data_IF_167181338081
#
_entry.id   IF_167181338081
#
_cell.length_a   1.000
_cell.length_b   1.000
_cell.length_c   1.000
_cell.angle_alpha   90.00
_cell.angle_beta   90.00
_cell.angle_gamma   90.00
#
_symmetry.space_group_name_H-M   'P 1'
#
loop_
_entity.id
_entity.type
_entity.pdbx_description
1 polymer ?
#
# COMPACT_ATOMS: atom_id res chain seq x y z
N UNK A 1 -33.23 5.01 -22.55
CA UNK A 1 -32.30 4.12 -22.13
C UNK A 1 -31.08 4.99 -22.53
N UNK A 2 -29.95 4.85 -21.78
CA UNK A 2 -28.37 5.76 -22.17
C UNK A 2 -27.60 4.21 -23.11
N UNK A 3 -27.28 4.18 -24.10
CA UNK A 3 -26.23 3.13 -25.08
C UNK A 3 -25.08 3.56 -24.29
N UNK A 4 -24.52 2.59 -23.11
CA UNK A 4 -23.28 3.06 -22.63
C UNK A 4 -21.81 2.79 -24.15
N UNK A 5 -21.22 3.32 -24.31
CA UNK A 5 -20.53 3.15 -25.05
C UNK A 5 -19.13 2.20 -25.07
N UNK A 6 -18.41 1.53 -25.84
CA UNK A 6 -17.40 0.21 -25.26
C UNK A 6 -16.12 1.17 -25.26
N UNK A 7 -15.87 2.37 -25.10
CA UNK A 7 -14.89 2.86 -24.62
C UNK A 7 -15.12 2.92 -22.76
N UNK A 8 -16.10 3.78 -22.73
CA UNK A 8 -17.07 3.65 -21.34
C UNK A 8 -16.76 2.42 -20.55
N UNK A 9 -17.23 1.04 -21.25
CA UNK A 9 -17.18 -0.52 -20.32
C UNK A 9 -15.88 -0.59 -20.65
N UNK A 10 -14.64 -0.22 -21.54
CA UNK A 10 -13.47 -0.60 -21.29
C UNK A 10 -12.68 0.24 -20.12
N UNK A 11 -13.07 1.58 -19.91
CA UNK A 11 -12.58 2.09 -18.22
C UNK A 11 -13.05 1.15 -17.73
N UNK A 12 -14.38 0.89 -16.88
CA UNK A 12 -15.22 0.30 -16.19
C UNK A 12 -14.78 -1.12 -15.77
N UNK A 13 -14.56 -1.78 -16.80
CA UNK A 13 -13.54 -2.25 -16.71
C UNK A 13 -12.00 -2.92 -16.33
N UNK A 14 -10.78 -1.51 -16.81
CA UNK A 14 -9.92 -1.01 -16.04
C UNK A 14 -9.94 -1.23 -14.41
N UNK A 15 -10.92 0.14 -14.45
CA UNK A 15 -11.09 -0.11 -12.78
C UNK A 15 -11.61 -0.74 -12.34
N UNK A 16 -12.40 -1.70 -12.68
CA UNK A 16 -12.99 -2.81 -11.60
C UNK A 16 -11.70 -3.72 -11.42
N UNK A 17 -11.07 -3.98 -12.10
CA UNK A 17 -9.94 -5.06 -12.05
C UNK A 17 -8.47 -4.53 -11.58
N UNK A 18 -8.40 -3.21 -11.40
CA UNK A 18 -7.40 -2.22 -10.71
C UNK A 18 -8.13 -2.61 -9.21
N UNK A 19 -9.40 -2.38 -8.95
CA UNK A 19 -9.93 -2.54 -7.26
C UNK A 19 -10.00 -3.79 -6.88
N UNK A 20 -9.80 -5.08 -7.58
CA UNK A 20 -9.68 -6.59 -7.38
C UNK A 20 -8.20 -6.69 -7.12
N UNK A 21 -7.31 -5.74 -7.67
CA UNK A 21 -5.78 -6.02 -7.38
C UNK A 21 -5.72 -5.58 -6.26
N UNK A 22 -6.48 -4.59 -5.87
CA UNK A 22 -5.71 -3.50 -4.46
C UNK A 22 -6.29 -4.72 -3.26
N UNK A 23 -7.57 -5.72 -3.55
CA UNK A 23 -8.05 -6.23 -2.62
C UNK A 23 -7.56 -7.46 -2.44
N UNK A 24 -6.72 -7.59 -3.64
CA UNK A 24 -6.14 -9.45 -3.38
C UNK A 24 -4.38 -9.05 -2.69
N UNK A 25 -3.73 -7.44 -3.04
CA UNK A 25 -2.62 -7.16 -2.25
C UNK A 25 -2.98 -7.29 -0.58
N UNK A 26 -4.55 -6.57 -0.49
CA UNK A 26 -4.58 -6.45 1.23
C UNK A 26 -4.60 -7.42 1.70
N UNK A 27 -5.12 -8.67 1.15
CA UNK A 27 -5.31 -9.67 1.78
C UNK A 27 -4.17 -10.84 1.98
N UNK A 28 -2.68 -10.20 1.26
CA UNK A 28 -1.54 -10.51 1.04
C UNK A 28 -0.70 -10.23 2.25
N UNK A 29 -0.98 -8.59 2.51
CA UNK A 29 -0.52 -7.97 3.34
C UNK A 29 -0.99 -8.48 5.09
N UNK A 30 -2.09 -9.15 5.13
CA UNK A 30 -2.93 -9.64 6.76
C UNK A 30 -1.71 -10.41 7.23
N UNK A 31 -1.76 -9.89 8.85
CA UNK A 31 -0.60 -10.44 9.75
C UNK A 31 -0.45 -11.89 9.58
N UNK A 32 -1.52 -12.69 9.38
CA UNK A 32 -1.42 -14.32 9.54
C UNK A 32 -0.99 -14.77 7.97
N UNK A 33 -0.55 -14.44 6.89
CA UNK A 33 0.14 -14.42 6.14
C UNK A 33 1.83 -14.98 6.20
N UNK A 34 2.16 -15.53 5.40
CA UNK A 34 3.77 -15.79 5.61
C UNK A 34 4.32 -14.71 5.24
N UNK A 35 5.73 -14.95 5.97
CA UNK A 35 6.53 -13.72 5.62
C UNK A 35 7.09 -13.53 3.64
N UNK A 36 7.05 -14.76 3.11
CA UNK A 36 7.04 -14.40 1.35
C UNK A 36 6.51 -14.15 0.51
N UNK A 37 4.59 -13.95 1.39
CA UNK A 37 3.78 -13.80 0.35
C UNK A 37 3.89 -12.28 0.89
N UNK A 38 4.04 -11.86 2.08
CA UNK A 38 3.75 -10.27 2.72
C UNK A 38 5.19 -9.03 1.74
N UNK A 39 6.59 -10.32 1.79
CA UNK A 39 7.30 -9.28 0.72
C UNK A 39 7.03 -9.59 -0.64
N UNK A 40 6.15 -10.82 -1.29
CA UNK A 40 5.86 -10.27 -2.71
C UNK A 40 4.99 -9.93 -3.23
N UNK A 41 4.17 -9.45 -1.83
CA UNK A 41 3.03 -8.32 -2.04
C UNK A 41 3.27 -6.99 -2.40
N UNK A 42 4.25 -6.88 -0.86
CA UNK A 42 5.39 -5.21 -0.85
C UNK A 42 5.76 -4.69 -2.34
N UNK A 43 6.53 -5.86 -2.76
CA UNK A 43 7.43 -5.65 -3.75
C UNK A 43 5.67 -5.21 -5.48
N UNK A 44 5.39 -6.00 -5.38
CA UNK A 44 4.03 -6.05 -6.29
C UNK A 44 3.46 -4.73 -6.39
N UNK A 45 2.50 -4.70 -5.18
CA UNK A 45 2.30 -2.88 -4.61
C UNK A 45 2.77 -2.28 -5.38
N UNK A 46 4.63 -2.28 -4.90
CA UNK A 46 5.27 -0.76 -5.49
C UNK A 46 5.32 -0.41 -6.97
N UNK A 47 5.65 -2.00 -7.71
CA UNK A 47 5.57 -1.74 -8.99
C UNK A 47 4.10 -1.68 -9.84
N UNK A 48 2.77 -1.79 -9.07
CA UNK A 48 1.30 -1.22 -9.34
C UNK A 48 1.29 0.43 -9.47
N UNK A 49 1.42 0.60 -8.37
CA UNK A 49 1.14 1.95 -8.24
C UNK A 49 1.96 2.79 -8.88
N UNK A 50 3.34 2.57 -8.93
CA UNK A 50 4.49 3.02 -9.88
C UNK A 50 3.79 3.23 -11.96
N UNK A 51 3.19 2.35 -12.08
CA UNK A 51 2.88 2.13 -13.53
C UNK A 51 1.59 2.15 -13.55
N UNK A 52 0.40 2.20 -12.70
CA UNK A 52 -0.75 2.50 -12.99
C UNK A 52 -1.57 3.89 -12.50
N UNK A 53 -0.65 4.76 -11.48
CA UNK A 53 -1.15 5.81 -10.78
C UNK A 53 -2.41 5.40 -10.19
N UNK A 54 -2.35 4.12 -9.63
CA UNK A 54 -3.90 4.49 -8.52
C UNK A 54 -3.35 4.90 -7.32
N UNK A 55 -4.51 5.16 -6.94
CA UNK A 55 -4.70 6.42 -5.68
C UNK A 55 -5.72 5.60 -4.95
N UNK A 56 -5.48 4.34 -4.53
CA UNK A 56 -6.58 3.78 -3.54
C UNK A 56 -5.85 3.81 -1.71
N UNK A 57 -7.04 4.85 -1.21
CA UNK A 57 -6.62 5.14 0.02
C UNK A 57 -6.75 3.76 1.63
N UNK A 58 -7.50 2.87 0.44
CA UNK A 58 -7.17 1.40 1.47
C UNK A 58 -5.85 0.62 1.22
N UNK A 59 -5.53 0.54 -0.04
CA UNK A 59 -4.27 -0.08 -0.26
C UNK A 59 -3.15 0.84 0.22
N UNK A 60 -3.55 1.97 0.64
CA UNK A 60 -2.16 2.46 1.27
C UNK A 60 -2.45 2.68 2.84
N UNK A 61 -3.61 2.60 3.28
CA UNK A 61 -3.82 2.59 4.92
C UNK A 61 -3.08 1.09 5.19
N UNK A 62 -3.30 -0.31 4.25
CA UNK A 62 -2.58 -1.54 4.84
C UNK A 62 -1.22 -1.45 4.74
N UNK A 63 -0.81 -0.75 3.02
CA UNK A 63 0.82 -0.49 3.36
C UNK A 63 1.64 -0.11 4.80
N UNK A 64 0.49 1.15 5.43
CA UNK A 64 0.89 1.97 6.45
C UNK A 64 0.66 0.95 7.89
N UNK A 65 -0.26 0.29 7.57
CA UNK A 65 0.02 -0.57 8.83
C UNK A 65 0.70 -1.67 9.46
N UNK A 66 1.48 -2.49 8.02
CA UNK A 66 2.76 -3.09 7.48
C UNK A 66 3.39 -2.63 7.78
N UNK A 67 3.92 -0.87 8.52
CA UNK A 67 5.10 -0.81 8.96
C UNK A 67 4.93 -1.20 10.28
N UNK A 68 3.85 -1.80 10.63
CA UNK A 68 4.22 -2.40 12.48
C UNK A 68 4.22 -3.85 12.19
N UNK A 69 4.79 -4.18 11.37
CA UNK A 69 4.87 -5.55 10.91
C UNK A 69 5.93 -6.35 11.92
N UNK A 70 5.84 -7.34 12.88
CA UNK A 70 7.15 -8.06 13.49
C UNK A 70 8.05 -8.64 13.00
N UNK A 71 7.93 -8.62 11.36
CA UNK A 71 9.57 -8.96 11.18
C UNK A 71 9.97 -7.82 10.68
N UNK A 72 11.33 -7.68 11.62
CA UNK A 72 11.85 -6.01 10.93
C UNK A 72 12.44 -6.01 9.47
N UNK A 73 12.44 -7.34 8.68
CA UNK A 73 12.95 -7.72 7.26
C UNK A 73 11.52 -6.89 6.39
N UNK A 74 10.25 -7.02 6.99
CA UNK A 74 9.25 -6.82 6.73
C UNK A 74 9.01 -5.32 6.68
N UNK A 75 9.22 -4.85 7.99
CA UNK A 75 9.10 -3.15 7.76
C UNK A 75 10.42 -2.29 7.25
N UNK A 76 11.71 -2.99 7.32
CA UNK A 76 12.54 -2.61 5.73
C UNK A 76 12.34 -2.60 4.95
N UNK A 77 11.85 -3.70 4.05
CA UNK A 77 10.50 -3.95 2.53
C UNK A 77 9.41 -2.43 2.94
N UNK A 78 9.08 -2.18 3.99
CA UNK A 78 7.39 -1.25 3.21
C UNK A 78 8.40 -0.25 3.25
N UNK A 79 9.26 0.17 4.31
CA UNK A 79 10.05 1.53 4.37
C UNK A 79 10.15 2.08 3.40
N UNK A 80 11.36 1.11 2.79
CA UNK A 80 11.76 1.28 1.04
C UNK A 80 10.61 1.70 0.01
N UNK A 81 9.08 0.48 0.00
CA UNK A 81 8.29 0.81 -1.07
C UNK A 81 7.24 2.00 -0.34
N UNK A 82 7.32 2.69 0.62
CA UNK A 82 6.71 3.83 0.76
C UNK A 82 7.85 4.92 0.42
N UNK A 83 8.98 5.25 0.22
CA UNK A 83 9.71 5.74 -0.19
C UNK A 83 9.84 6.31 -1.92
N UNK A 84 9.95 4.81 -2.23
CA UNK A 84 9.60 4.90 -3.47
C UNK A 84 8.44 5.49 -4.21
N UNK A 85 7.46 5.23 -3.37
CA UNK A 85 5.95 5.48 -4.11
C UNK A 85 6.06 7.04 -4.09
N UNK A 86 6.44 7.94 -3.09
CA UNK A 86 6.48 9.01 -2.35
C UNK A 86 5.10 9.52 -2.77
N UNK A 87 4.18 8.94 -2.03
CA UNK A 87 2.64 9.64 -2.39
C UNK A 87 2.74 10.66 -0.83
N UNK A 88 2.11 11.82 -1.11
CA UNK A 88 1.74 12.88 0.14
C UNK A 88 0.68 11.93 0.96
N UNK A 89 -0.23 11.27 0.79
CA UNK A 89 -1.44 10.53 0.89
C UNK A 89 -0.53 9.56 2.32
N UNK A 90 -0.13 8.81 1.94
CA UNK A 90 0.75 7.80 2.41
C UNK A 90 1.59 8.70 3.74
N UNK A 91 2.15 9.93 3.77
CA UNK A 91 2.84 10.38 4.60
C UNK A 91 2.19 11.04 5.25
N UNK A 92 0.64 11.38 5.14
CA UNK A 92 -1.10 11.66 6.32
C UNK A 92 -0.77 10.63 7.52
N UNK A 93 -1.11 9.50 6.48
CA UNK A 93 -1.61 8.14 6.56
C UNK A 93 -0.22 7.74 8.45
N UNK A 94 0.75 7.80 7.79
CA UNK A 94 2.03 7.58 8.85
C UNK A 94 2.17 8.70 9.67
N UNK A 95 1.40 9.48 9.99
CA UNK A 95 1.71 10.68 10.97
C UNK A 95 0.49 10.35 12.09
N UNK A 96 -0.68 9.91 11.65
CA UNK A 96 -1.54 8.66 12.28
C UNK A 96 -1.05 7.77 12.50
N UNK A 97 -0.66 7.18 12.32
CA UNK A 97 -0.11 5.74 12.51
C UNK A 97 1.39 5.96 13.71
N UNK A 98 1.83 6.81 13.96
CA UNK A 98 2.40 7.22 14.87
C UNK A 98 1.72 7.27 16.29
N UNK A 99 0.43 7.11 16.21
CA UNK A 99 0.02 7.53 18.11
C UNK A 99 -0.38 5.81 18.39
N UNK A 100 -0.33 5.13 17.25
CA UNK A 100 -1.03 3.88 17.66
C UNK A 100 0.26 2.96 18.19
N UNK A 101 1.47 2.90 17.37
CA UNK A 101 3.04 2.20 17.55
C UNK A 101 3.46 2.54 18.66
N UNK A 102 4.66 1.03 18.54
CA UNK A 102 5.52 1.07 19.77
C UNK A 102 6.66 2.18 19.59
N UNK A 103 7.30 2.65 20.22
CA UNK A 103 8.52 3.92 20.06
C UNK A 103 9.38 3.38 19.28
N UNK A 104 9.75 1.93 19.12
CA UNK A 104 10.82 1.78 18.34
C UNK A 104 10.12 2.26 16.73
N UNK A 105 8.84 1.72 16.57
CA UNK A 105 8.22 2.02 15.32
C UNK A 105 8.06 3.70 15.15
N UNK A 106 7.42 4.17 15.50
CA UNK A 106 7.85 5.46 15.61
C UNK A 106 9.27 5.99 15.34
N UNK A 107 9.80 5.58 15.74
CA UNK A 107 11.41 6.03 15.55
C UNK A 107 11.37 5.51 13.98
N UNK A 108 11.24 4.74 13.74
CA UNK A 108 11.43 4.30 12.35
C UNK A 108 10.69 5.01 11.03
N UNK A 109 9.60 5.56 11.47
CA UNK A 109 8.45 6.44 11.15
C UNK A 109 9.12 7.75 10.55
N UNK A 110 9.63 8.56 12.13
CA UNK A 110 10.45 9.61 12.19
C UNK A 110 11.51 9.71 11.25
N UNK A 111 12.19 8.60 11.13
CA UNK A 111 13.24 8.47 10.31
C UNK A 111 12.76 8.21 9.00
N UNK A 112 11.83 7.98 8.87
CA UNK A 112 11.17 8.11 7.10
C UNK A 112 10.58 9.42 6.57
N UNK A 113 10.10 10.40 7.16
CA UNK A 113 9.55 11.62 7.73
C UNK A 113 10.85 12.86 7.13
N UNK A 114 11.85 12.52 7.80
CA UNK A 114 13.01 13.50 7.29
C UNK A 114 13.49 13.32 5.89
N UNK A 115 13.22 13.09 4.97
CA UNK A 115 13.79 13.67 3.48
C UNK A 115 12.49 13.88 3.23
#
# INVERSE_FOLDING_TARGET
MKTITQKEKNIDIREKLSIDLCDNFIKRLNPAQSKETKIGALIAIRNFIKESKIDDPFLFSYLVDTIADPSKEIRNIVIKVIKEISNPEIIELLEIKKQEVSQEIKTEINNLLQF
#
